data_IF_974788515346
#
_entry.id   IF_974788515346
#
_cell.length_a   1.000
_cell.length_b   1.000
_cell.length_c   1.000
_cell.angle_alpha   90.00
_cell.angle_beta   90.00
_cell.angle_gamma   90.00
#
_symmetry.space_group_name_H-M   'P 1'
#
loop_
_entity.id
_entity.type
_entity.pdbx_description
1 polymer ?
#
# COMPACT_ATOMS: atom_id res chain seq x y z
N UNK A 1 6.48 -24.56 14.93
CA UNK A 1 6.36 -24.29 13.77
C UNK A 1 7.76 -23.47 13.56
N UNK A 2 8.44 -24.25 12.00
CA UNK A 2 9.34 -23.46 11.54
C UNK A 2 9.06 -21.99 10.89
N UNK A 3 9.42 -21.10 11.99
CA UNK A 3 9.40 -19.53 11.14
C UNK A 3 10.51 -19.45 9.98
N UNK A 4 9.63 -19.57 8.46
CA UNK A 4 10.00 -19.02 7.32
C UNK A 4 11.36 -17.82 7.72
N UNK A 5 12.09 -17.69 7.59
CA UNK A 5 13.49 -16.46 7.52
C UNK A 5 12.90 -16.23 6.00
N UNK A 6 12.37 -16.62 4.89
CA UNK A 6 12.56 -15.81 3.53
C UNK A 6 11.36 -15.58 2.97
N UNK A 7 10.69 -15.24 1.90
CA UNK A 7 9.73 -15.26 1.08
C UNK A 7 9.39 -15.55 0.45
N UNK A 8 8.55 -16.39 0.27
CA UNK A 8 8.55 -17.13 -1.52
C UNK A 8 8.63 -15.87 -2.70
N UNK A 9 8.56 -16.91 -4.15
CA UNK A 9 8.96 -16.10 -5.15
C UNK A 9 7.61 -15.23 -5.41
N UNK A 10 6.66 -15.68 -5.20
CA UNK A 10 5.12 -15.31 -5.20
C UNK A 10 4.82 -14.28 -4.53
N UNK A 11 4.72 -14.16 -3.19
CA UNK A 11 4.88 -13.01 -2.21
C UNK A 11 5.82 -11.81 -2.71
N UNK A 12 7.16 -12.22 -3.10
CA UNK A 12 8.11 -11.16 -3.46
C UNK A 12 7.33 -10.36 -4.94
N UNK A 13 6.70 -11.34 -5.33
CA UNK A 13 6.30 -10.79 -6.94
C UNK A 13 5.24 -9.84 -6.58
N UNK A 14 4.46 -10.41 -5.54
CA UNK A 14 3.16 -9.59 -5.07
C UNK A 14 3.71 -7.93 -4.49
N UNK A 15 5.06 -8.30 -3.86
CA UNK A 15 5.61 -6.86 -3.22
C UNK A 15 6.02 -6.08 -4.48
N UNK A 16 6.63 -6.83 -5.60
CA UNK A 16 7.40 -5.82 -6.38
C UNK A 16 6.19 -4.86 -6.91
N UNK A 17 4.65 -5.75 -7.40
CA UNK A 17 3.68 -4.72 -8.03
C UNK A 17 3.34 -4.10 -7.07
N UNK A 18 2.71 -3.87 -5.59
CA UNK A 18 2.65 -2.84 -5.42
C UNK A 18 3.50 -2.07 -4.78
N UNK A 19 4.52 -2.30 -4.88
CA UNK A 19 5.34 -1.04 -4.75
C UNK A 19 5.68 -0.31 -5.95
N UNK A 20 5.52 -1.16 -6.99
CA UNK A 20 5.26 -0.30 -8.24
C UNK A 20 3.84 0.71 -8.57
N UNK A 21 3.25 -0.01 -7.90
CA UNK A 21 1.84 0.90 -7.79
C UNK A 21 1.70 2.12 -6.53
N UNK A 22 2.33 2.00 -5.46
CA UNK A 22 2.71 2.82 -4.32
C UNK A 22 3.34 3.88 -4.89
N UNK A 23 4.54 3.55 -5.53
CA UNK A 23 5.66 4.69 -6.36
C UNK A 23 4.83 5.45 -7.56
N UNK A 24 4.00 5.05 -8.55
CA UNK A 24 3.54 5.56 -9.04
C UNK A 24 2.11 6.40 -8.55
N UNK A 25 1.43 6.20 -7.17
CA UNK A 25 0.59 7.01 -6.72
C UNK A 25 1.48 7.90 -6.08
N UNK A 26 2.58 7.90 -5.37
CA UNK A 26 3.58 8.62 -4.85
C UNK A 26 4.27 9.71 -5.99
N UNK A 27 4.70 9.64 -6.88
CA UNK A 27 4.93 10.38 -7.66
C UNK A 27 3.76 11.34 -8.11
N UNK A 28 2.57 10.95 -8.48
CA UNK A 28 1.37 11.71 -8.67
C UNK A 28 1.05 12.77 -7.53
N UNK A 29 1.88 12.13 -6.49
CA UNK A 29 1.15 13.37 -5.58
C UNK A 29 2.28 14.33 -4.72
N UNK A 30 3.49 13.78 -4.79
CA UNK A 30 4.72 14.32 -4.31
C UNK A 30 5.58 15.36 -5.77
N UNK A 31 5.48 15.10 -6.71
CA UNK A 31 5.91 15.39 -7.48
C UNK A 31 4.86 16.32 -8.76
N UNK A 32 4.24 15.21 -9.60
CA UNK A 32 3.61 16.28 -10.31
C UNK A 32 2.24 17.31 -10.10
N UNK A 33 1.50 16.61 -8.36
CA UNK A 33 0.44 17.39 -7.67
C UNK A 33 1.22 19.05 -7.14
N UNK A 34 2.38 18.65 -7.01
CA UNK A 34 2.72 20.47 -6.43
C UNK A 34 3.42 20.89 -7.58
N UNK A 35 3.59 20.26 -8.75
CA UNK A 35 4.53 21.25 -10.05
C UNK A 35 3.49 21.44 -10.92
N UNK A 36 2.61 20.31 -11.35
CA UNK A 36 1.54 20.40 -12.25
C UNK A 36 0.13 19.67 -11.89
N UNK A 37 -0.38 20.92 -11.35
CA UNK A 37 -1.79 19.63 -10.32
C UNK A 37 -2.61 19.19 -11.78
N UNK A 38 -2.99 19.97 -12.68
CA UNK A 38 -3.90 19.31 -13.73
C UNK A 38 -3.84 18.00 -14.29
N UNK A 39 -2.14 17.86 -14.22
CA UNK A 39 -1.92 16.87 -14.74
C UNK A 39 -1.57 15.46 -13.81
N UNK A 40 -1.49 15.76 -12.66
CA UNK A 40 -1.85 14.70 -11.62
C UNK A 40 -3.16 13.61 -11.77
N UNK A 41 -3.85 13.93 -12.29
CA UNK A 41 -4.86 13.06 -12.35
C UNK A 41 -4.93 12.36 -13.86
N UNK A 42 -4.44 13.14 -14.68
CA UNK A 42 -4.05 12.72 -16.01
C UNK A 42 -3.39 11.36 -15.72
N UNK A 43 -2.25 11.68 -15.38
CA UNK A 43 -1.49 10.46 -15.21
C UNK A 43 -1.38 9.64 -14.40
N UNK A 44 -2.19 10.00 -13.25
CA UNK A 44 -2.91 8.30 -12.71
C UNK A 44 -3.53 7.49 -13.46
N UNK A 45 -4.48 8.39 -14.39
CA UNK A 45 -5.18 7.29 -15.22
C UNK A 45 -4.63 6.81 -16.17
N UNK A 46 -3.47 7.27 -16.80
CA UNK A 46 -2.38 6.73 -18.03
C UNK A 46 -1.89 5.11 -16.72
N UNK A 47 -0.91 5.67 -15.39
CA UNK A 47 -1.02 4.69 -15.19
C UNK A 47 -1.48 2.96 -14.69
N UNK A 48 -2.52 3.93 -14.34
CA UNK A 48 -3.64 3.01 -14.03
C UNK A 48 -4.43 2.36 -15.59
N UNK A 49 -3.93 2.41 -16.70
CA UNK A 49 -4.19 2.15 -17.42
C UNK A 49 -2.86 1.29 -18.36
N UNK A 50 -1.64 1.18 -18.20
CA UNK A 50 -0.42 1.19 -18.38
C UNK A 50 -0.21 -0.05 -17.52
N UNK A 51 -0.51 -0.21 -15.98
CA UNK A 51 -0.45 -1.51 -15.13
C UNK A 51 -1.82 -1.45 -14.27
N UNK A 52 -2.74 -1.92 -15.37
CA UNK A 52 -4.43 -2.56 -14.65
C UNK A 52 -3.88 -3.38 -13.04
N UNK A 53 -3.29 -4.52 -13.36
CA UNK A 53 -2.92 -5.38 -12.46
C UNK A 53 -2.57 -5.20 -11.22
N UNK A 54 -1.17 -3.94 -11.47
CA UNK A 54 -0.58 -3.24 -10.05
C UNK A 54 -1.52 -2.39 -9.05
N UNK A 55 -2.40 -1.44 -10.27
CA UNK A 55 -3.17 -0.61 -9.35
C UNK A 55 -4.57 -1.33 -8.55
N UNK A 56 -4.77 -2.52 -9.61
CA UNK A 56 -5.98 -3.34 -8.96
C UNK A 56 -5.73 -4.34 -7.17
N UNK A 57 -4.46 -4.32 -7.30
CA UNK A 57 -3.73 -4.91 -5.84
C UNK A 57 -3.79 -3.77 -5.12
N UNK A 58 -3.47 -2.24 -5.06
CA UNK A 58 -3.16 -1.29 -4.81
C UNK A 58 -5.02 -0.84 -4.19
N UNK A 59 -5.66 -1.22 -5.20
CA UNK A 59 -7.22 -0.49 -4.65
C UNK A 59 -7.53 -1.73 -3.49
N UNK A 60 -7.72 -3.17 -4.13
CA UNK A 60 -7.66 -4.08 -2.73
C UNK A 60 -7.03 -3.76 -1.60
N UNK A 61 -5.93 -3.65 -1.59
CA UNK A 61 -5.18 -2.90 -0.54
C UNK A 61 -5.85 -1.82 0.34
N UNK A 62 -5.78 -1.08 -0.55
CA UNK A 62 -6.94 0.62 0.44
C UNK A 62 -8.09 -0.34 0.59
N UNK A 63 -8.42 -0.69 0.33
CA UNK A 63 -10.12 -1.43 0.60
C UNK A 63 -9.62 -2.00 2.23
N UNK A 64 -8.59 -2.41 2.44
CA UNK A 64 -8.15 -3.20 3.06
C UNK A 64 -7.81 -2.59 4.61
N UNK A 65 -6.95 -1.24 4.26
CA UNK A 65 -6.45 -0.47 5.34
C UNK A 65 -7.39 -0.33 6.65
N UNK A 66 -8.13 -0.05 6.04
CA UNK A 66 -9.02 0.76 7.50
C UNK A 66 -9.37 -0.42 8.65
N UNK A 67 -9.34 -1.49 8.07
CA UNK A 67 -9.74 -2.93 8.52
C UNK A 67 -8.24 -2.86 9.43
N UNK A 68 -7.34 -3.01 8.49
CA UNK A 68 -5.96 -3.44 9.61
C UNK A 68 -5.76 -1.90 10.04
N UNK A 69 -5.70 -0.83 10.21
CA UNK A 69 -5.61 -0.27 11.02
C UNK A 69 -6.35 -0.07 12.22
N UNK A 70 -7.63 -0.56 12.26
CA UNK A 70 -8.76 -0.63 13.25
C UNK A 70 -7.88 -2.10 14.41
N UNK A 71 -7.47 -3.09 13.37
CA UNK A 71 -7.02 -4.05 14.05
C UNK A 71 -5.45 -3.57 14.96
N UNK A 72 -4.92 -3.52 14.53
CA UNK A 72 -3.27 -2.67 14.95
C UNK A 72 -3.78 -1.65 16.18
N UNK A 73 -4.56 -0.57 15.81
CA UNK A 73 -5.01 -0.10 16.96
C UNK A 73 -5.03 -0.32 18.37
N UNK A 74 -6.15 -1.55 17.76
CA UNK A 74 -7.02 -2.43 19.01
C UNK A 74 -5.94 -3.05 19.58
N UNK A 75 -4.90 -4.41 19.31
CA UNK A 75 -3.72 -4.78 19.79
C UNK A 75 -2.94 -4.24 20.49
N UNK A 76 -2.62 -2.91 19.96
CA UNK A 76 -1.72 -1.90 20.59
C UNK A 76 -2.44 -0.97 22.04
N UNK A 77 -3.65 -1.04 21.99
CA UNK A 77 -4.64 -0.62 23.02
C UNK A 77 -4.48 -1.58 24.17
N UNK A 78 -4.68 -2.66 23.74
CA UNK A 78 -4.19 -4.05 24.52
C UNK A 78 -3.21 -4.37 25.48
N UNK A 79 -2.26 -3.76 24.58
CA UNK A 79 -0.75 -3.95 25.40
C UNK A 79 -0.57 -3.21 25.76
N UNK A 80 -0.91 -2.09 26.03
CA UNK A 80 -0.58 -0.36 27.16
C UNK A 80 -1.76 -1.04 28.11
N UNK A 81 -2.76 -1.72 28.20
CA UNK A 81 -3.26 -2.07 29.02
C UNK A 81 -2.92 -3.24 30.35
N UNK A 82 -2.23 -4.05 29.61
CA UNK A 82 -1.60 -5.18 30.09
C UNK A 82 0.42 -4.91 30.57
N UNK A 83 0.90 -3.89 30.06
CA UNK A 83 1.95 -3.43 30.89
C UNK A 83 2.10 -1.89 31.81
N UNK A 84 1.00 -1.78 32.67
CA UNK A 84 0.69 -0.84 33.37
C UNK A 84 0.44 -1.94 35.12
N UNK A 85 1.17 -2.43 35.42
CA UNK A 85 0.98 -2.92 36.51
C UNK A 85 2.46 -3.41 36.92
#
# INVERSE_FOLDING_TARGET
MAQRRTATQKEKEVIDRLAHAFVCDEIAKEVIEPNCPEHAEGYKKHMRKECPHFYRLLDELQKAIPRVKKQMLAEHYKAMKKGGD
#
